data_IF_819499202927
#
_entry.id   IF_819499202927
#
_cell.length_a   1.000
_cell.length_b   1.000
_cell.length_c   1.000
_cell.angle_alpha   90.00
_cell.angle_beta   90.00
_cell.angle_gamma   90.00
#
_symmetry.space_group_name_H-M   'P 1'
#
loop_
_entity.id
_entity.type
_entity.pdbx_description
1 polymer ?
#
# COMPACT_ATOMS: atom_id res chain seq x y z
N UNK A 1 -2.03 -10.14 24.68
CA UNK A 1 -2.28 -9.05 24.46
C UNK A 1 -2.61 -8.42 23.09
N UNK A 2 -2.67 -7.63 23.00
CA UNK A 2 -2.80 -6.54 21.18
C UNK A 2 -0.94 -6.08 21.43
N UNK A 3 -0.29 -6.74 20.10
CA UNK A 3 0.73 -5.63 19.85
C UNK A 3 0.97 -4.57 19.14
N UNK A 4 0.93 -3.33 19.48
CA UNK A 4 0.79 -2.52 18.80
C UNK A 4 2.50 -2.22 18.15
N UNK A 5 2.43 -1.86 16.55
CA UNK A 5 3.98 -1.85 16.19
C UNK A 5 3.77 -0.27 15.47
N UNK A 6 4.77 0.10 15.43
CA UNK A 6 5.10 1.24 15.09
C UNK A 6 6.24 1.66 14.28
N UNK A 7 5.46 1.73 12.96
CA UNK A 7 7.07 2.33 11.77
C UNK A 7 7.69 3.43 12.15
N UNK A 8 8.86 3.63 12.02
CA UNK A 8 9.73 4.38 12.38
C UNK A 8 10.12 5.28 11.42
N UNK A 9 10.99 6.66 10.92
CA UNK A 9 11.48 6.68 10.20
C UNK A 9 12.52 6.19 10.07
N UNK A 10 13.77 5.88 9.14
CA UNK A 10 15.59 5.44 8.91
C UNK A 10 15.96 6.79 9.84
N UNK A 11 16.75 6.09 11.11
CA UNK A 11 17.45 7.29 11.33
C UNK A 11 18.90 7.11 10.92
N UNK A 12 19.33 6.97 9.78
CA UNK A 12 20.14 7.36 9.15
C UNK A 12 20.41 8.06 7.95
N UNK A 13 18.72 8.35 7.61
CA UNK A 13 18.20 9.19 6.26
C UNK A 13 17.41 10.27 6.99
N UNK A 14 18.25 11.48 7.31
CA UNK A 14 17.31 12.62 7.51
C UNK A 14 16.41 12.92 6.38
N UNK A 15 14.62 12.66 6.64
CA UNK A 15 13.32 12.94 5.77
C UNK A 15 12.73 13.87 6.71
N UNK A 16 13.28 14.75 7.77
CA UNK A 16 12.21 15.26 8.12
C UNK A 16 11.26 14.55 9.19
N UNK A 17 11.08 13.27 9.71
CA UNK A 17 10.43 12.40 10.41
C UNK A 17 9.43 11.86 9.10
N UNK A 18 9.51 11.98 8.15
CA UNK A 18 8.75 11.07 7.30
C UNK A 18 9.17 9.08 7.16
N UNK A 19 7.84 9.10 7.36
CA UNK A 19 8.60 7.54 6.99
C UNK A 19 8.18 6.91 5.67
N UNK A 20 9.76 6.30 5.45
CA UNK A 20 9.23 5.91 3.42
C UNK A 20 9.71 4.13 3.96
N UNK A 21 9.77 3.60 3.27
CA UNK A 21 9.64 2.47 2.86
C UNK A 21 11.05 1.66 2.06
N UNK A 22 12.22 2.29 2.72
CA UNK A 22 13.10 2.01 2.04
C UNK A 22 13.67 0.09 2.97
N UNK A 23 15.06 -0.21 2.38
CA UNK A 23 15.33 -1.56 2.35
C UNK A 23 15.69 -1.77 4.15
N UNK A 24 16.21 -0.78 4.86
CA UNK A 24 16.50 -0.70 6.28
C UNK A 24 14.97 -0.95 7.06
N UNK A 25 13.80 -0.25 6.73
CA UNK A 25 12.57 0.00 7.40
C UNK A 25 12.20 -1.81 6.91
N UNK A 26 12.07 -2.11 5.84
CA UNK A 26 11.16 -3.10 5.24
C UNK A 26 12.05 -4.58 6.05
N UNK A 27 13.49 -4.73 6.02
CA UNK A 27 13.89 -5.43 6.95
C UNK A 27 13.11 -5.30 8.20
N UNK A 28 13.23 -4.23 9.25
CA UNK A 28 12.98 -4.04 10.42
C UNK A 28 11.44 -4.04 10.61
N UNK A 29 10.51 -4.02 9.67
CA UNK A 29 9.48 -4.48 9.27
C UNK A 29 9.35 -6.10 10.03
N UNK A 30 9.79 -7.14 8.62
CA UNK A 30 10.21 -8.31 8.78
C UNK A 30 10.30 -8.63 10.17
N UNK A 31 11.52 -8.16 10.75
CA UNK A 31 12.44 -8.85 12.03
C UNK A 31 11.48 -8.59 13.40
N UNK A 32 10.30 -7.31 13.16
CA UNK A 32 9.58 -7.20 13.61
C UNK A 32 8.79 -7.67 13.97
N UNK A 33 8.13 -8.37 12.55
CA UNK A 33 6.67 -9.17 12.80
C UNK A 33 6.94 -10.58 13.36
N UNK A 34 8.38 -11.16 12.66
CA UNK A 34 8.71 -12.43 13.31
C UNK A 34 8.71 -12.48 14.97
N UNK A 35 9.49 -11.26 15.30
CA UNK A 35 9.37 -11.08 16.63
C UNK A 35 8.31 -11.58 17.31
N UNK A 36 6.76 -10.58 17.10
CA UNK A 36 5.62 -10.52 17.49
C UNK A 36 5.04 -11.55 17.08
N UNK A 37 4.99 -12.65 16.16
CA UNK A 37 4.51 -13.19 15.92
C UNK A 37 4.49 -14.47 17.01
N UNK A 38 6.02 -14.54 17.50
CA UNK A 38 6.41 -15.44 18.37
C UNK A 38 6.27 -15.17 19.94
N UNK A 39 5.18 -14.00 20.02
CA UNK A 39 4.60 -13.87 21.30
C UNK A 39 3.46 -14.28 21.63
N UNK A 40 2.57 -14.99 20.49
CA UNK A 40 1.06 -15.19 20.11
C UNK A 40 0.05 -14.17 20.58
N UNK A 41 0.32 -12.96 19.82
CA UNK A 41 -0.39 -11.88 20.08
C UNK A 41 -2.36 -12.50 19.85
N UNK A 42 -2.93 -11.70 20.35
CA UNK A 42 -4.48 -11.60 20.34
C UNK A 42 -4.56 -10.94 18.85
N UNK A 43 -3.72 -9.97 19.00
CA UNK A 43 -4.27 -8.95 17.60
C UNK A 43 -2.94 -7.52 17.18
N UNK A 44 -3.12 -7.44 16.12
CA UNK A 44 -1.59 -6.45 16.07
C UNK A 44 -2.19 -5.09 15.16
N UNK A 45 -1.69 -3.97 15.84
CA UNK A 45 -2.01 -2.41 15.21
C UNK A 45 -0.98 -2.18 14.67
N UNK A 46 -0.76 -1.87 13.18
CA UNK A 46 0.28 -1.22 12.82
C UNK A 46 -0.23 0.38 12.89
N UNK A 47 0.61 1.23 13.10
CA UNK A 47 0.75 2.33 12.61
C UNK A 47 1.85 2.94 12.60
N UNK A 48 2.18 4.43 12.05
CA UNK A 48 3.33 5.01 12.06
C UNK A 48 3.51 6.11 13.45
N UNK A 49 4.93 6.15 13.39
CA UNK A 49 5.09 7.02 14.38
C UNK A 49 5.68 8.30 14.38
N UNK A 50 5.22 8.81 13.29
CA UNK A 50 5.28 10.10 12.06
C UNK A 50 4.24 10.82 12.03
N UNK A 51 4.30 11.84 12.71
CA UNK A 51 3.23 13.03 13.04
C UNK A 51 2.57 13.62 11.73
N UNK A 52 4.12 13.38 10.45
CA UNK A 52 3.18 13.83 9.09
C UNK A 52 3.18 12.76 8.03
N UNK A 53 3.04 11.63 8.18
CA UNK A 53 2.94 10.58 7.37
C UNK A 53 2.68 9.53 8.03
N UNK A 54 1.57 8.58 7.82
CA UNK A 54 1.24 7.21 7.67
C UNK A 54 2.58 6.51 7.34
N UNK A 55 2.56 6.83 5.68
CA UNK A 55 4.00 6.06 4.57
C UNK A 55 4.11 7.02 3.77
N UNK A 56 4.65 7.35 3.02
CA UNK A 56 4.62 8.42 1.98
C UNK A 56 5.22 7.73 1.13
N UNK A 57 5.28 6.39 0.31
CA UNK A 57 5.82 4.99 -0.22
C UNK A 57 6.93 4.27 -0.27
N UNK A 58 7.51 3.58 -0.88
CA UNK A 58 8.47 3.17 -1.43
C UNK A 58 9.94 4.38 -1.79
N UNK A 59 11.62 4.17 -1.10
CA UNK A 59 12.34 5.41 -1.22
C UNK A 59 12.35 5.17 -2.88
N UNK A 60 11.87 6.33 -3.63
CA UNK A 60 12.30 6.51 -5.17
C UNK A 60 13.64 6.89 -4.99
N UNK A 61 14.64 7.19 -4.25
CA UNK A 61 16.06 7.33 -4.48
C UNK A 61 16.29 6.06 -4.16
N UNK A 62 16.20 4.98 -3.30
CA UNK A 62 17.03 3.69 -3.82
C UNK A 62 16.14 2.89 -4.98
N UNK A 63 14.95 3.28 -5.19
CA UNK A 63 14.49 2.60 -6.84
C UNK A 63 15.52 3.17 -8.08
N UNK A 64 15.31 4.67 -7.67
CA UNK A 64 16.43 5.03 -8.86
C UNK A 64 17.81 4.58 -8.83
N UNK A 65 18.60 4.18 -7.67
CA UNK A 65 19.65 4.18 -7.49
C UNK A 65 20.18 2.63 -7.48
N UNK A 66 19.21 1.61 -7.30
CA UNK A 66 19.52 0.20 -7.39
C UNK A 66 19.55 -0.07 -9.11
N UNK A 67 20.55 -1.26 -8.91
CA UNK A 67 20.55 -2.18 -10.51
C UNK A 67 18.65 -2.53 -10.70
N UNK A 68 19.05 -3.47 -11.48
CA UNK A 68 17.79 -4.57 -11.55
C UNK A 68 17.43 -5.45 -10.62
N UNK A 69 18.73 -6.12 -10.60
CA UNK A 69 18.45 -7.22 -10.02
C UNK A 69 17.93 -6.97 -8.19
N UNK A 70 18.98 -6.15 -7.84
CA UNK A 70 18.83 -5.75 -6.56
C UNK A 70 17.48 -4.53 -6.19
N UNK A 71 17.23 -3.73 -7.18
CA UNK A 71 15.17 -3.95 -7.06
C UNK A 71 14.70 -4.98 -6.98
N UNK A 72 14.41 -5.86 -8.22
CA UNK A 72 13.55 -6.90 -7.68
C UNK A 72 13.68 -7.31 -6.56
N UNK A 73 15.07 -7.75 -5.67
CA UNK A 73 15.16 -8.41 -4.79
C UNK A 73 14.80 -7.36 -3.69
N UNK A 74 14.89 -5.80 -4.06
CA UNK A 74 14.11 -5.23 -3.19
C UNK A 74 12.85 -5.07 -2.58
N UNK A 75 11.71 -5.40 -4.43
CA UNK A 75 10.36 -5.16 -4.06
C UNK A 75 9.96 -6.79 -3.59
N UNK A 76 10.97 -7.64 -3.77
CA UNK A 76 10.68 -9.17 -3.40
C UNK A 76 10.31 -9.31 -1.68
N UNK A 77 11.65 -8.50 -1.41
CA UNK A 77 11.43 -8.20 0.08
C UNK A 77 10.63 -7.68 1.04
N UNK A 78 10.56 -6.39 0.32
CA UNK A 78 9.25 -5.88 0.90
C UNK A 78 7.52 -6.58 0.35
N UNK A 79 7.52 -7.91 -0.35
CA UNK A 79 6.44 -8.62 -0.39
C UNK A 79 6.42 -9.59 0.48
N UNK A 80 7.59 -10.46 1.02
CA UNK A 80 7.85 -11.38 1.55
C UNK A 80 7.66 -10.17 3.32
N UNK A 81 8.29 -9.33 3.29
CA UNK A 81 8.06 -8.62 5.22
C UNK A 81 6.05 -8.27 4.94
N UNK A 82 5.59 -7.79 4.03
CA UNK A 82 4.39 -7.27 4.44
C UNK A 82 3.52 -8.64 3.91
N UNK A 83 3.47 -9.63 3.69
CA UNK A 83 2.74 -11.05 3.76
C UNK A 83 2.90 -11.16 5.23
N UNK A 84 3.63 -11.28 6.23
CA UNK A 84 3.84 -11.43 7.14
C UNK A 84 2.30 -11.01 8.01
N UNK A 85 1.75 -9.73 7.72
CA UNK A 85 0.49 -9.51 8.44
C UNK A 85 -0.22 -10.23 8.48
N UNK A 86 -0.63 -11.11 7.17
CA UNK A 86 -2.12 -11.90 6.86
C UNK A 86 -1.11 -13.30 6.88
N UNK A 87 -0.10 -13.43 6.99
CA UNK A 87 0.20 -14.82 7.69
C UNK A 87 0.38 -15.03 9.04
N UNK A 88 0.26 -14.27 10.29
CA UNK A 88 0.56 -14.38 11.70
C UNK A 88 -1.15 -15.22 12.00
N UNK A 89 -1.49 -15.46 12.76
CA UNK A 89 -2.66 -16.38 13.11
C UNK A 89 -3.35 -15.48 14.13
N UNK A 90 -3.49 -14.33 14.09
CA UNK A 90 -3.87 -13.20 14.53
C UNK A 90 -4.40 -11.64 13.77
N UNK A 91 -5.71 -11.25 14.32
CA UNK A 91 -6.06 -9.80 13.47
C UNK A 91 -5.23 -8.86 13.35
N UNK A 92 -5.33 -8.40 12.30
CA UNK A 92 -4.03 -7.05 11.91
C UNK A 92 -4.79 -6.04 11.34
N UNK A 93 -4.46 -4.62 12.20
CA UNK A 93 -5.44 -3.48 11.80
C UNK A 93 -4.21 -2.42 11.37
N UNK A 94 -4.46 -2.03 10.30
CA UNK A 94 -3.21 -0.48 10.37
C UNK A 94 -4.32 0.63 10.73
N UNK A 95 -4.05 1.76 11.26
CA UNK A 95 -4.10 2.69 11.59
C UNK A 95 -3.53 4.03 10.84
N UNK A 96 -4.24 4.49 10.30
CA UNK A 96 -3.83 5.49 9.21
C UNK A 96 -4.45 6.73 9.82
N UNK A 97 -3.40 7.74 9.81
CA UNK A 97 -3.61 9.22 10.55
C UNK A 97 -3.16 10.09 9.88
N UNK A 98 -2.60 10.33 8.68
CA UNK A 98 -1.61 11.06 7.68
C UNK A 98 -1.49 10.56 6.17
N UNK A 99 -0.80 10.88 5.43
CA UNK A 99 -0.92 10.65 4.28
C UNK A 99 -0.79 8.68 4.19
N UNK A 100 -1.02 8.33 3.04
CA UNK A 100 -0.76 6.98 2.79
C UNK A 100 -0.76 6.51 1.27
N UNK A 101 0.50 6.79 0.54
CA UNK A 101 0.39 6.74 -0.79
C UNK A 101 1.52 5.40 -1.04
N UNK A 102 1.07 4.78 -2.14
CA UNK A 102 1.75 4.10 -2.81
C UNK A 102 2.18 2.51 -1.70
N UNK A 103 2.95 2.63 -1.50
CA UNK A 103 3.94 1.27 -1.02
C UNK A 103 2.99 1.68 0.36
N UNK A 104 2.83 2.80 0.92
CA UNK A 104 1.85 3.23 2.21
C UNK A 104 0.90 2.33 2.39
N UNK A 105 0.14 3.08 1.23
CA UNK A 105 -1.76 2.15 0.85
C UNK A 105 -1.24 1.06 0.91
N UNK A 106 -0.45 0.25 0.40
CA UNK A 106 -0.20 -1.40 -0.07
C UNK A 106 0.20 -2.06 1.14
N UNK A 107 1.01 -1.60 1.98
CA UNK A 107 1.29 -2.30 3.28
C UNK A 107 -0.21 -2.00 4.25
N UNK A 108 -0.91 -1.29 4.53
CA UNK A 108 -1.92 -0.95 5.50
C UNK A 108 -3.11 -1.70 4.60
N UNK A 109 -3.11 -2.18 3.18
CA UNK A 109 -3.97 -3.13 2.53
C UNK A 109 -3.67 -4.54 3.21
N UNK A 110 -2.46 -4.75 3.23
CA UNK A 110 -2.13 -5.91 3.91
C UNK A 110 -2.25 -6.98 5.28
N UNK A 111 -2.91 -5.50 6.31
CA UNK A 111 -3.48 -5.81 7.24
C UNK A 111 -5.21 -6.31 6.66
N UNK A 112 -5.84 -6.99 7.76
CA UNK A 112 -7.38 -6.99 7.79
C UNK A 112 -8.46 -6.00 7.57
N UNK A 113 -7.91 -4.82 8.71
CA UNK A 113 -9.13 -3.64 8.07
C UNK A 113 -7.76 -2.28 8.25
N UNK A 114 -8.57 -1.36 7.87
CA UNK A 114 -7.90 -0.41 7.93
C UNK A 114 -8.93 0.94 8.85
N UNK A 115 -8.00 1.29 9.57
CA UNK A 115 -9.14 2.17 10.54
C UNK A 115 -8.12 3.49 10.52
N UNK A 116 -8.89 4.78 9.56
CA UNK A 116 -8.35 6.33 9.40
C UNK A 116 -9.08 7.09 9.86
N UNK A 117 -8.35 8.12 10.39
CA UNK A 117 -8.37 9.38 10.82
C UNK A 117 -8.77 9.83 9.55
N UNK A 118 -9.91 11.17 10.17
CA UNK A 118 -10.06 11.70 8.86
C UNK A 118 -9.79 13.56 9.14
N UNK A 119 -9.18 14.75 8.75
CA UNK A 119 -8.74 15.73 8.91
C UNK A 119 -9.78 16.67 9.48
N UNK A 120 -9.27 17.04 10.32
CA UNK A 120 -9.99 17.96 10.91
C UNK A 120 -10.52 19.71 9.99
N UNK A 121 -11.54 20.41 10.14
CA UNK A 121 -11.94 21.20 9.37
C UNK A 121 -10.98 22.37 9.27
N UNK A 122 -9.68 22.18 10.21
CA UNK A 122 -8.48 23.72 10.10
C UNK A 122 -7.27 23.30 9.37
N UNK A 123 -7.60 21.76 9.13
CA UNK A 123 -6.33 21.11 8.30
C UNK A 123 -6.39 20.94 7.37
N UNK A 124 -5.96 21.14 6.50
CA UNK A 124 -5.41 21.09 5.11
C UNK A 124 -5.52 19.15 4.51
N UNK A 125 -6.93 18.58 4.30
CA UNK A 125 -6.60 17.14 4.13
C UNK A 125 -5.32 16.52 3.48
N UNK A 126 -4.83 15.23 3.81
CA UNK A 126 -3.67 14.48 3.26
C UNK A 126 -4.22 13.83 2.18
N UNK A 127 -3.62 12.80 0.95
CA UNK A 127 -3.47 12.29 0.37
C UNK A 127 -3.62 10.40 0.53
N UNK A 128 -4.54 9.61 -0.20
CA UNK A 128 -4.54 8.22 0.01
C UNK A 128 -4.63 8.11 -1.46
N UNK A 129 -3.93 6.91 -1.73
CA UNK A 129 -3.95 6.34 -2.86
C UNK A 129 -2.51 5.60 -3.51
N UNK A 130 -2.59 5.44 -4.96
CA UNK A 130 -1.27 4.30 -5.58
C UNK A 130 -1.16 5.58 -6.97
N UNK A 131 -0.22 6.64 -6.32
CA UNK A 131 0.51 6.78 -7.54
C UNK A 131 1.31 7.19 -8.58
N UNK A 132 1.92 6.09 -8.41
CA UNK A 132 2.59 5.44 -8.93
C UNK A 132 2.75 5.35 -11.11
N UNK A 133 1.43 5.24 -11.28
CA UNK A 133 1.23 5.91 -12.94
C UNK A 133 1.91 6.98 -12.95
N UNK A 134 1.66 8.40 -11.76
CA UNK A 134 1.44 9.23 -12.02
C UNK A 134 3.22 9.77 -12.23
N UNK A 135 3.96 8.92 -11.71
CA UNK A 135 5.75 8.41 -11.70
C UNK A 135 5.80 8.37 -13.15
N UNK A 136 5.03 7.76 -13.82
CA UNK A 136 5.23 6.63 -15.01
C UNK A 136 5.82 5.27 -14.81
N UNK A 137 5.60 4.69 -13.61
CA UNK A 137 5.88 3.46 -12.79
C UNK A 137 4.73 2.95 -12.55
N UNK A 138 4.61 1.58 -11.73
CA UNK A 138 3.27 0.66 -11.18
C UNK A 138 3.42 0.11 -9.76
N UNK A 139 2.60 -0.12 -8.80
CA UNK A 139 2.67 -0.95 -7.47
C UNK A 139 3.55 -1.76 -8.07
N UNK A 140 4.06 -1.84 -6.84
CA UNK A 140 5.00 -3.56 -7.06
C UNK A 140 4.81 -4.06 -5.08
N UNK A 141 3.39 -3.70 -4.57
CA UNK A 141 3.51 -4.68 -3.53
C UNK A 141 1.88 -5.52 -3.25
N UNK A 142 1.19 -5.73 -4.58
CA UNK A 142 -0.41 -6.08 -4.72
C UNK A 142 -1.09 -4.94 -4.69
N UNK A 143 -0.66 -3.44 -4.93
CA UNK A 143 -2.00 -2.46 -5.15
C UNK A 143 -2.84 -2.49 -6.18
N UNK A 144 -2.22 -3.34 -7.17
CA UNK A 144 -3.27 -3.40 -8.39
C UNK A 144 -4.44 -4.69 -8.17
N UNK A 145 -3.97 -5.55 -6.86
CA UNK A 145 -4.83 -6.03 -6.74
C UNK A 145 -5.70 -6.21 -5.13
N UNK A 146 -5.38 -5.58 -4.27
CA UNK A 146 -5.75 -4.97 -3.44
C UNK A 146 -6.78 -3.91 -3.48
N UNK A 147 -6.94 -3.06 -4.12
CA UNK A 147 -7.80 -1.83 -4.10
C UNK A 147 -9.07 -2.29 -4.69
N UNK A 148 -8.62 -2.53 -6.40
CA UNK A 148 -9.89 -3.18 -6.53
C UNK A 148 -10.93 -3.83 -5.65
N UNK A 149 -10.21 -5.25 -4.85
CA UNK A 149 -11.06 -5.47 -4.06
C UNK A 149 -11.65 -5.09 -2.75
N UNK A 150 -11.21 -3.73 -2.74
CA UNK A 150 -11.33 -2.91 -1.65
C UNK A 150 -12.08 -1.83 -2.02
N UNK A 151 -12.65 -1.14 -3.02
CA UNK A 151 -13.46 0.02 -3.13
C UNK A 151 -14.34 -0.51 -4.65
N UNK A 152 -14.84 0.60 -5.25
CA UNK A 152 -15.27 0.16 -6.83
C UNK A 152 -14.35 -0.12 -7.62
N UNK A 153 -14.41 -1.57 -8.02
CA UNK A 153 -13.12 -1.81 -8.93
C UNK A 153 -12.91 -0.63 -9.81
N UNK A 154 -13.91 -0.30 -10.83
CA UNK A 154 -13.57 0.38 -11.78
C UNK A 154 -13.08 1.92 -11.64
N UNK A 155 -13.33 2.30 -10.04
CA UNK A 155 -12.87 3.71 -9.79
C UNK A 155 -11.05 2.96 -9.40
N UNK A 156 -11.02 1.97 -8.86
CA UNK A 156 -10.06 1.46 -8.11
C UNK A 156 -8.89 1.34 -9.44
N UNK A 157 -9.13 0.68 -10.56
CA UNK A 157 -8.27 0.56 -11.22
C UNK A 157 -7.95 1.65 -12.53
N UNK A 158 -8.85 2.37 -12.27
CA UNK A 158 -8.77 3.96 -12.99
C UNK A 158 -7.55 4.84 -12.46
N UNK A 159 -7.79 5.09 -10.88
CA UNK A 159 -7.12 5.83 -10.46
C UNK A 159 -5.64 5.73 -10.43
N UNK A 160 -5.26 4.12 -9.98
CA UNK A 160 -3.93 3.19 -10.55
C UNK A 160 -3.53 2.95 -11.43
N UNK A 161 -4.30 3.49 -12.62
CA UNK A 161 -3.76 3.40 -14.35
C UNK A 161 -3.32 5.06 -14.40
N UNK A 162 -3.89 5.92 -13.39
CA UNK A 162 -3.89 7.11 -13.87
C UNK A 162 -2.58 8.39 -12.55
N UNK A 163 -2.53 7.38 -11.78
CA UNK A 163 -2.05 7.79 -10.28
C UNK A 163 -2.82 8.81 -9.68
N UNK A 164 -4.02 8.92 -10.15
CA UNK A 164 -5.00 9.41 -8.98
C UNK A 164 -4.77 9.62 -7.38
N UNK A 165 -4.88 10.22 -6.69
CA UNK A 165 -5.39 9.81 -5.08
C UNK A 165 -6.44 10.74 -4.78
N UNK A 166 -6.88 10.01 -3.49
CA UNK A 166 -7.84 10.79 -2.91
C UNK A 166 -7.34 11.49 -1.98
N UNK A 167 -8.71 12.54 -1.60
CA UNK A 167 -8.88 13.55 -0.23
C UNK A 167 -9.03 12.52 0.84
N UNK A 168 -8.32 12.50 2.19
CA UNK A 168 -8.39 11.88 3.11
C UNK A 168 -10.42 12.11 3.39
N UNK A 169 -10.74 13.48 3.08
CA UNK A 169 -12.57 13.97 2.86
C UNK A 169 -13.46 13.80 2.32
N UNK A 170 -12.98 12.82 1.02
CA UNK A 170 -13.47 12.75 0.18
C UNK A 170 -12.98 11.48 -0.33
N UNK A 171 -13.21 10.39 0.16
CA UNK A 171 -12.90 8.56 0.21
C UNK A 171 -13.86 8.06 -0.66
N UNK A 172 -13.25 6.97 -1.62
CA UNK A 172 -14.69 5.92 -1.58
C UNK A 172 -15.05 5.03 -0.62
N UNK A 173 -16.40 4.69 -0.79
CA UNK A 173 -16.65 3.83 0.16
C UNK A 173 -15.82 2.48 -0.23
N UNK A 174 -15.38 1.65 1.52
CA UNK A 174 -14.84 0.26 1.38
C UNK A 174 -13.07 0.85 1.89
N UNK A 175 -12.99 1.89 1.12
CA UNK A 175 -11.55 2.45 1.29
C UNK A 175 -10.42 2.13 3.19
N UNK A 176 -11.60 2.80 4.40
CA UNK A 176 -11.75 2.51 5.67
C UNK A 176 -12.68 1.33 5.91
N UNK A 177 -12.35 0.82 6.47
CA UNK A 177 -12.88 -0.26 7.37
C UNK A 177 -13.89 0.69 8.62
N UNK A 178 -13.08 1.56 8.76
CA UNK A 178 -13.75 2.57 10.15
C UNK A 178 -13.04 4.01 9.85
N UNK A 179 -13.96 5.08 9.28
CA UNK A 179 -13.11 6.38 9.75
C UNK A 179 -13.61 7.09 11.54
N UNK A 180 -12.36 7.54 11.53
CA UNK A 180 -12.70 8.26 12.92
C UNK A 180 -12.48 9.50 12.91
N UNK A 181 -12.91 10.51 13.69
CA UNK A 181 -12.86 12.16 12.93
C UNK A 181 -11.96 12.53 14.40
N UNK A 182 -11.18 13.44 13.48
CA UNK A 182 -10.24 14.51 13.73
C UNK A 182 -10.44 14.43 15.83
N UNK A 183 -9.41 14.37 16.79
CA UNK A 183 -9.79 14.37 18.47
C UNK A 183 -10.13 13.05 19.21
N UNK A 184 -10.93 12.26 18.45
CA UNK A 184 -11.75 10.87 19.14
C UNK A 184 -10.19 9.72 18.60
N UNK A 185 -10.17 8.88 20.16
CA UNK A 185 -9.08 7.95 20.33
C UNK A 185 -9.21 6.81 19.12
N UNK A 186 -8.53 7.01 18.02
CA UNK A 186 -8.25 6.41 17.07
C UNK A 186 -8.04 5.21 17.64
N UNK A 187 -6.81 5.00 18.28
CA UNK A 187 -6.02 3.45 18.88
C UNK A 187 -7.51 2.72 19.64
N UNK A 188 -8.04 3.25 20.56
CA UNK A 188 -9.32 3.03 21.25
C UNK A 188 -10.21 1.74 19.91
N UNK A 189 -10.72 2.94 18.85
CA UNK A 189 -11.16 1.97 18.06
C UNK A 189 -10.53 1.27 17.20
N UNK A 190 -9.36 1.16 16.80
CA UNK A 190 -8.64 0.28 16.65
C UNK A 190 -8.64 -1.21 17.18
N UNK A 191 -8.37 -1.02 18.57
CA UNK A 191 -8.70 -1.95 19.29
C UNK A 191 -10.22 -3.01 19.64
N UNK A 192 -11.00 -1.79 19.28
CA UNK A 192 -12.49 -2.36 19.57
C UNK A 192 -12.53 -3.28 18.11
N UNK A 193 -11.92 -2.42 17.06
CA UNK A 193 -12.39 -3.07 16.09
C UNK A 193 -11.91 -5.01 15.70
N UNK A 194 -10.46 -4.49 16.41
CA UNK A 194 -9.43 -5.82 16.42
C UNK A 194 -10.37 -7.38 17.43
N UNK A 195 -11.68 -6.40 18.74
CA UNK A 195 -11.64 -7.42 19.25
C UNK A 195 -13.24 -8.04 18.33
N UNK A 196 -13.71 -7.38 18.06
CA UNK A 196 -15.05 -7.26 16.84
C UNK A 196 -14.40 -8.26 15.86
N UNK A 197 -13.18 -8.31 15.06
CA UNK A 197 -12.88 -9.07 14.02
C UNK A 197 -11.86 -9.63 14.46
N UNK A 198 -12.00 -10.96 15.35
CA UNK A 198 -11.04 -11.83 15.66
C UNK A 198 -10.30 -12.90 14.72
N UNK A 199 -9.42 -12.90 14.48
CA UNK A 199 -8.71 -13.99 13.59
C UNK A 199 -7.84 -15.61 14.25
N UNK A 200 -8.10 -16.78 14.18
CA UNK A 200 -7.00 -17.16 14.62
C UNK A 200 -6.06 -18.25 13.41
N UNK A 201 -6.42 -18.06 12.59
CA UNK A 201 -5.84 -18.23 11.37
C UNK A 201 -4.81 -17.99 10.57
N UNK A 202 -3.52 -18.19 9.87
CA UNK A 202 -2.73 -17.77 8.60
C UNK A 202 -4.03 -17.39 7.67
N UNK A 203 -3.23 -16.84 6.52
CA UNK A 203 -3.88 -17.02 5.53
C UNK A 203 -2.73 -16.63 4.24
N UNK A 204 -3.20 -17.27 2.90
CA UNK A 204 -2.06 -17.17 2.30
C UNK A 204 -2.11 -15.87 0.84
N UNK A 205 -2.70 -14.91 1.34
CA UNK A 205 -3.59 -14.11 0.60
C UNK A 205 -4.10 -12.87 1.03
N UNK A 206 -4.07 -11.74 1.24
CA UNK A 206 -4.58 -10.51 1.77
C UNK A 206 -6.22 -10.84 1.82
N UNK A 207 -6.57 -9.77 2.79
CA UNK A 207 -8.37 -10.38 2.84
C UNK A 207 -8.97 -9.51 1.35
N UNK A 208 -8.77 -8.78 1.23
CA UNK A 208 -8.64 -8.11 -0.20
C UNK A 208 -8.43 -8.75 -1.43
N UNK A 209 -8.29 -9.89 -1.25
CA UNK A 209 -8.19 -10.47 -2.90
C UNK A 209 -9.46 -11.70 -2.98
N UNK A 210 -10.56 -11.09 -2.65
CA UNK A 210 -11.53 -12.21 -2.60
C UNK A 210 -12.08 -12.56 -4.11
N UNK A 211 -12.12 -14.18 -4.37
CA UNK A 211 -12.07 -14.70 -5.65
C UNK A 211 -13.33 -13.99 -6.21
N UNK A 212 -14.51 -14.14 -5.62
CA UNK A 212 -15.89 -13.94 -5.82
C UNK A 212 -16.14 -12.85 -6.59
N UNK A 213 -14.94 -11.59 -6.17
CA UNK A 213 -15.06 -10.19 -7.11
C UNK A 213 -14.19 -10.52 -8.60
N UNK A 214 -14.07 -11.50 -8.94
CA UNK A 214 -13.69 -11.75 -10.45
C UNK A 214 -14.50 -11.57 -11.32
N UNK A 215 -15.73 -11.29 -11.86
CA UNK A 215 -16.45 -10.97 -12.33
C UNK A 215 -16.70 -9.32 -12.72
N UNK A 216 -16.44 -9.07 -11.52
CA UNK A 216 -16.77 -7.44 -11.29
C UNK A 216 -15.41 -6.79 -11.70
N UNK A 217 -14.19 -7.25 -10.98
CA UNK A 217 -12.76 -6.80 -11.54
C UNK A 217 -12.80 -6.58 -12.91
N UNK A 218 -12.87 -7.83 -13.59
CA UNK A 218 -13.13 -8.27 -14.87
C UNK A 218 -13.73 -7.36 -15.91
N UNK A 219 -15.12 -6.61 -15.53
CA UNK A 219 -16.08 -5.82 -16.48
C UNK A 219 -15.18 -4.57 -15.92
N UNK A 220 -14.71 -4.37 -14.74
CA UNK A 220 -14.13 -3.07 -14.63
C UNK A 220 -13.06 -2.57 -15.33
N UNK A 221 -11.86 -3.81 -15.34
CA UNK A 221 -11.23 -3.73 -16.17
C UNK A 221 -11.05 -3.21 -17.97
N UNK A 222 -11.94 -3.70 -18.84
CA UNK A 222 -12.91 -3.42 -19.83
C UNK A 222 -13.31 -2.03 -19.63
N UNK A 223 -13.89 -1.67 -19.16
CA UNK A 223 -14.72 -0.79 -18.33
C UNK A 223 -13.09 0.82 -18.75
N UNK A 224 -12.22 0.42 -17.95
CA UNK A 224 -11.09 1.31 -17.71
C UNK A 224 -10.04 1.23 -18.93
N UNK A 225 -10.22 0.13 -19.18
CA UNK A 225 -9.26 0.28 -20.86
C UNK A 225 -9.75 0.79 -21.93
N UNK A 226 -11.02 1.31 -21.72
CA UNK A 226 -12.14 1.74 -22.50
C UNK A 226 -12.01 3.56 -22.74
N UNK A 227 -11.19 4.07 -21.34
CA UNK A 227 -11.40 5.54 -20.67
C UNK A 227 -9.86 5.91 -20.12
N UNK A 228 -9.21 5.21 -20.00
CA UNK A 228 -8.13 5.72 -19.51
C UNK A 228 -6.85 5.65 -21.03
N UNK A 229 -6.09 6.77 -20.78
CA UNK A 229 -5.36 6.87 -22.07
C UNK A 229 -4.40 6.09 -21.70
N UNK A 230 -3.69 5.91 -22.49
CA UNK A 230 -2.70 4.12 -22.92
C UNK A 230 -1.38 5.29 -22.64
N UNK A 231 -1.13 4.68 -22.05
CA UNK A 231 0.56 4.98 -21.55
C UNK A 231 1.47 3.70 -21.07
N UNK A 232 2.82 3.74 -21.15
CA UNK A 232 3.70 1.90 -21.05
C UNK A 232 2.88 1.49 -19.12
N UNK A 233 2.84 2.96 -18.36
CA UNK A 233 2.54 2.59 -16.88
C UNK A 233 0.96 1.85 -16.57
N UNK A 234 0.29 2.84 -17.24
CA UNK A 234 -1.04 2.75 -17.41
C UNK A 234 -1.59 0.66 -18.20
N UNK A 235 -0.53 0.72 -19.38
CA UNK A 235 -0.85 -0.90 -19.67
C UNK A 235 -0.16 -1.60 -18.36
N UNK A 236 0.61 -1.11 -17.61
CA UNK A 236 1.38 -2.60 -16.82
C UNK A 236 -0.13 -2.47 -16.09
N UNK A 237 -0.43 -1.86 -15.49
CA UNK A 237 -1.09 -1.40 -13.84
C UNK A 237 -2.24 -2.31 -14.84
N UNK A 238 -2.82 -2.48 -15.66
CA UNK A 238 -4.39 -3.32 -16.59
C UNK A 238 -3.58 -4.69 -16.93
N UNK A 239 -2.48 -5.21 -17.34
CA UNK A 239 -2.09 -6.51 -17.28
C UNK A 239 -1.79 -7.05 -15.91
N UNK A 240 -1.19 -6.23 -14.73
CA UNK A 240 -1.38 -6.59 -13.82
C UNK A 240 -2.16 -7.22 -13.10
N UNK A 241 -3.40 -6.35 -13.29
CA UNK A 241 -5.22 -6.69 -12.73
C UNK A 241 -5.68 -8.00 -13.28
N UNK A 242 -5.02 -8.32 -15.02
CA UNK A 242 -5.68 -9.09 -15.68
C UNK A 242 -4.56 -10.58 -15.40
N UNK A 243 -3.19 -10.70 -15.49
CA UNK A 243 -2.62 -11.69 -14.54
C UNK A 243 -3.40 -12.12 -13.46
N UNK A 244 -3.80 -11.13 -12.32
CA UNK A 244 -4.31 -11.58 -11.22
C UNK A 244 -5.71 -12.36 -11.38
N UNK A 245 -6.22 -12.18 -12.31
CA UNK A 245 -7.77 -12.84 -12.40
C UNK A 245 -7.40 -14.10 -12.95
N UNK A 246 -6.54 -14.01 -14.02
CA UNK A 246 -6.10 -15.58 -14.52
C UNK A 246 -5.30 -16.27 -13.64
N UNK A 247 -4.00 -16.07 -12.86
CA UNK A 247 -2.99 -16.37 -12.64
C UNK A 247 -3.11 -16.38 -10.97
N UNK A 248 -3.57 -15.50 -10.35
CA UNK A 248 -3.50 -15.44 -8.89
C UNK A 248 -2.42 -14.19 -8.33
N UNK A 249 -2.81 -14.31 -6.68
CA UNK A 249 -1.78 -13.35 -6.38
C UNK A 249 -0.84 -13.28 -6.42
N UNK A 250 0.22 -14.61 -6.15
CA UNK A 250 1.68 -14.80 -6.24
C UNK A 250 2.11 -14.19 -7.86
N UNK A 251 1.18 -14.53 -8.46
CA UNK A 251 1.89 -14.20 -10.22
C UNK A 251 1.20 -12.58 -10.33
N UNK A 252 0.80 -12.06 -10.44
CA UNK A 252 0.18 -10.56 -10.32
C UNK A 252 1.37 -10.05 -9.87
N UNK A 253 1.95 -10.12 -8.28
CA UNK A 253 3.29 -9.69 -7.24
C UNK A 253 4.11 -9.40 -8.80
N UNK A 254 4.48 -11.11 -9.06
CA UNK A 254 6.02 -11.21 -9.88
C UNK A 254 5.82 -10.01 -11.30
N UNK A 255 4.50 -9.95 -11.63
CA UNK A 255 4.04 -9.08 -13.14
C UNK A 255 4.07 -7.31 -12.33
N UNK A 256 3.95 -7.07 -11.39
CA UNK A 256 3.98 -6.06 -10.53
C UNK A 256 5.37 -5.69 -10.45
N UNK A 257 6.47 -6.97 -10.10
CA UNK A 257 7.69 -6.04 -10.06
C UNK A 257 8.40 -6.21 -11.10
N UNK A 258 8.05 -7.14 -12.03
CA UNK A 258 8.97 -6.82 -13.55
C UNK A 258 8.67 -5.79 -13.74
N UNK A 259 6.93 -5.27 -14.11
CA UNK A 259 6.52 -4.08 -14.62
C UNK A 259 7.51 -2.97 -14.03
N UNK A 260 7.27 -2.50 -13.04
CA UNK A 260 8.44 -1.57 -11.82
C UNK A 260 9.85 -1.25 -12.98
N UNK A 261 10.64 -2.53 -12.70
CA UNK A 261 11.76 -3.10 -13.13
C UNK A 261 12.11 -2.17 -14.29
N UNK A 262 11.20 -2.74 -15.57
CA UNK A 262 11.25 -2.46 -16.71
C UNK A 262 10.73 -0.59 -17.20
N UNK A 263 9.93 -0.45 -16.24
CA UNK A 263 9.28 0.57 -16.43
C UNK A 263 9.86 2.02 -16.24
N UNK A 264 11.09 1.91 -14.82
CA UNK A 264 11.64 3.18 -14.36
C UNK A 264 12.72 3.15 -15.75
N UNK A 265 13.25 2.57 -16.74
CA UNK A 265 14.19 2.51 -17.69
C UNK A 265 13.19 3.79 -18.59
N UNK A 266 11.96 3.41 -18.76
CA UNK A 266 11.37 4.59 -19.80
C UNK A 266 11.53 6.14 -19.89
N UNK A 267 11.72 6.96 -20.81
CA UNK A 267 11.59 8.07 -20.80
C UNK A 267 11.09 8.74 -19.58
N UNK A 268 9.47 8.44 -19.31
CA UNK A 268 8.62 9.10 -19.30
C UNK A 268 8.65 8.97 -17.60
N UNK A 269 9.08 7.50 -17.06
CA UNK A 269 9.57 7.71 -15.80
C UNK A 269 10.88 8.32 -15.39
N UNK A 270 12.11 8.06 -15.95
CA UNK A 270 12.74 9.02 -15.57
C UNK A 270 13.04 10.65 -15.73
N UNK A 271 12.30 11.19 -16.25
CA UNK A 271 11.91 12.49 -16.49
C UNK A 271 10.79 12.91 -15.31
N UNK A 272 9.92 11.91 -14.40
CA UNK A 272 9.60 12.64 -13.37
C UNK A 272 9.97 11.91 -12.31
N UNK A 273 10.78 11.03 -12.05
CA UNK A 273 11.55 10.21 -10.95
C UNK A 273 12.85 11.61 -10.93
N UNK A 274 13.18 12.16 -11.76
CA UNK A 274 14.35 13.06 -11.42
C UNK A 274 13.76 14.74 -11.01
N UNK A 275 12.63 14.78 -11.48
CA UNK A 275 11.77 16.17 -11.03
C UNK A 275 11.42 15.75 -9.51
N UNK A 276 10.73 14.81 -9.48
CA UNK A 276 10.41 14.36 -7.72
C UNK A 276 11.84 14.47 -6.91
N UNK A 277 13.10 13.99 -7.39
CA UNK A 277 14.29 13.73 -6.72
C UNK A 277 15.14 14.97 -6.72
N UNK A 278 15.09 16.29 -7.37
CA UNK A 278 15.36 17.56 -7.31
C UNK A 278 15.43 18.00 -6.01
N UNK A 279 16.29 18.59 -5.42
CA UNK A 279 16.25 19.23 -3.99
C UNK A 279 14.68 20.21 -4.31
N UNK A 280 14.08 20.60 -3.07
CA UNK A 280 13.30 21.97 -3.73
C UNK A 280 14.22 22.91 -3.33
N UNK A 281 14.21 24.00 -4.20
CA UNK A 281 15.44 25.19 -4.43
C UNK A 281 14.50 25.97 -3.34
#
# INVERSE_FOLDING_TARGET
GIAVMSLTPNPTKLRGGVVVLDSWLIEEIATTLDAVAATSPNGIVLRSASERVFVAGADLAEIDALDDIALDAYLRRGSEAFARLFQVPCATVALVHRAALGGGLEIAMHCDGIIGTLASAEEKPWRIGLPECGLGICPGWGGTQMLPARIDPTTAITQTATGQTNSVNALPAGLFDVAVNAGEDALRVALDWLAANPRSKPRSQPKSTNPFLAPTIQSALETARGVVTATEASNAVMECVDIGLKSGWQAALAAERKHLVALRHTSAAREKLSQFLKPAG
#
